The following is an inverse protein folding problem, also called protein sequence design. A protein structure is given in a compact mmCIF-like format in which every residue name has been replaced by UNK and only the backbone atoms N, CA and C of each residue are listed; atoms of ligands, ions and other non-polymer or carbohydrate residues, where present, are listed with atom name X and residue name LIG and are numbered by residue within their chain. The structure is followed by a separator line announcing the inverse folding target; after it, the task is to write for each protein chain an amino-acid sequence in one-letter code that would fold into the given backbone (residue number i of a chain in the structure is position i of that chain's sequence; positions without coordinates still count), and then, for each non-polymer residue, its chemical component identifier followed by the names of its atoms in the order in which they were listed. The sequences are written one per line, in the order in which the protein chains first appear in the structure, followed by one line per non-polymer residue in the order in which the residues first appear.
data_IF_012182937947
#
_entry.id   IF_012182937947
#
_cell.length_a   1.000
_cell.length_b   1.000
_cell.length_c   1.000
_cell.angle_alpha   90.00
_cell.angle_beta   90.00
_cell.angle_gamma   90.00
#
_symmetry.space_group_name_H-M   'P 1'
#
loop_
_entity.id
_entity.type
_entity.pdbx_description
1 polymer ?
#
# COMPACT_ATOMS: atom_id res chain seq x y z
N UNK A 1 -22.33 -10.98 1.82
CA UNK A 1 -22.08 -9.80 2.63
C UNK A 1 -22.18 -8.18 2.06
N UNK A 2 -22.87 -7.20 3.03
CA UNK A 2 -23.07 -6.12 2.17
C UNK A 2 -21.65 -5.55 2.11
N UNK A 3 -21.45 -4.63 1.27
CA UNK A 3 -20.23 -3.94 0.78
C UNK A 3 -19.41 -3.17 2.00
N UNK A 4 -18.35 -2.93 2.50
CA UNK A 4 -17.77 -2.90 3.30
C UNK A 4 -16.94 -1.47 2.56
N UNK A 5 -17.44 0.15 2.76
CA UNK A 5 -17.05 0.80 2.83
C UNK A 5 -15.62 1.06 2.48
N UNK A 6 -15.02 1.66 1.48
CA UNK A 6 -12.99 1.81 1.19
C UNK A 6 -12.90 3.46 1.29
N UNK A 7 -11.52 3.96 2.03
CA UNK A 7 -11.02 4.79 1.76
C UNK A 7 -10.89 5.45 0.41
N UNK A 8 -10.70 4.65 -0.38
CA UNK A 8 -10.78 5.01 -2.15
C UNK A 8 -12.25 5.14 -2.50
N UNK A 9 -13.57 4.94 -2.14
CA UNK A 9 -14.55 5.27 -2.36
C UNK A 9 -15.09 7.03 -2.89
N UNK A 10 -14.17 7.68 -1.55
CA UNK A 10 -14.04 9.32 -1.94
C UNK A 10 -13.19 9.81 -2.75
N UNK A 11 -12.19 9.10 -3.07
CA UNK A 11 -11.08 9.30 -4.15
C UNK A 11 -11.66 8.87 -5.35
N UNK A 12 -12.29 7.90 -5.47
CA UNK A 12 -12.75 7.18 -6.45
C UNK A 12 -14.51 8.14 -7.15
N UNK A 13 -15.30 9.09 -6.58
CA UNK A 13 -16.15 9.88 -6.57
C UNK A 13 -15.52 10.90 -7.39
N UNK A 14 -14.42 11.82 -6.58
CA UNK A 14 -13.38 12.70 -6.87
C UNK A 14 -13.21 12.61 -8.51
N UNK A 15 -12.29 11.24 -9.13
CA UNK A 15 -11.79 11.12 -10.28
C UNK A 15 -12.86 10.95 -11.12
N UNK A 16 -13.87 10.30 -11.26
CA UNK A 16 -15.18 10.03 -11.81
C UNK A 16 -16.00 11.22 -12.36
N UNK A 17 -15.80 12.52 -11.39
CA UNK A 17 -16.49 13.77 -11.69
C UNK A 17 -15.26 14.75 -12.13
N UNK A 18 -14.05 14.17 -12.30
CA UNK A 18 -12.24 15.31 -12.83
C UNK A 18 -12.19 14.61 -13.84
N UNK A 19 -12.24 12.87 -14.62
CA UNK A 19 -11.47 12.82 -15.57
C UNK A 19 -12.83 11.89 -16.30
N UNK A 20 -12.16 11.76 -17.71
CA UNK A 20 -13.29 10.42 -18.46
C UNK A 20 -13.47 9.15 -17.87
N UNK A 21 -12.13 8.59 -17.46
CA UNK A 21 -12.10 6.92 -17.36
C UNK A 21 -11.34 6.91 -16.09
N UNK A 22 -11.39 5.89 -14.87
CA UNK A 22 -10.32 5.45 -13.96
C UNK A 22 -10.43 4.23 -14.07
N UNK A 23 -9.12 3.80 -14.21
CA UNK A 23 -8.39 2.44 -13.98
C UNK A 23 -7.86 2.39 -12.33
N UNK A 24 -8.64 1.62 -11.85
CA UNK A 24 -8.69 0.82 -10.63
C UNK A 24 -7.64 -0.15 -10.51
N UNK A 25 -6.36 0.14 -9.83
CA UNK A 25 -5.01 -1.04 -9.53
C UNK A 25 -5.04 -1.39 -8.46
N UNK A 26 -4.13 -2.90 -8.01
CA UNK A 26 -3.96 -2.98 -6.53
C UNK A 26 -3.76 -4.55 -6.79
N UNK A 27 -3.05 -5.44 -5.03
CA UNK A 27 -3.15 -6.66 -5.33
C UNK A 27 -4.25 -6.90 -5.77
N UNK A 28 -4.15 -8.47 -6.30
CA UNK A 28 -5.23 -9.20 -6.27
C UNK A 28 -6.13 -9.62 -4.94
N UNK A 29 -7.32 -9.76 -5.13
CA UNK A 29 -8.41 -9.96 -4.29
C UNK A 29 -8.56 -8.81 -3.35
N UNK A 30 -8.10 -7.58 -3.35
CA UNK A 30 -8.15 -6.41 -2.25
C UNK A 30 -9.50 -6.01 -2.51
N UNK A 31 -9.90 -6.30 -3.28
CA UNK A 31 -11.45 -5.85 -3.61
C UNK A 31 -11.94 -5.05 -4.77
N UNK A 32 -10.97 -4.77 -5.86
CA UNK A 32 -11.31 -3.61 -6.22
C UNK A 32 -12.14 -3.59 -7.36
N UNK A 33 -12.90 -4.93 -8.18
CA UNK A 33 -14.35 -5.01 -8.46
C UNK A 33 -14.86 -4.63 -8.22
N UNK A 34 -15.62 -5.58 -6.93
CA UNK A 34 -16.29 -4.82 -5.24
C UNK A 34 -16.45 -3.45 -5.51
N UNK A 35 -15.48 -2.77 -5.32
CA UNK A 35 -15.34 -1.16 -5.14
C UNK A 35 -15.44 -0.49 -6.61
N UNK A 36 -15.62 -1.11 -7.63
CA UNK A 36 -15.92 -0.32 -8.76
C UNK A 36 -17.20 -0.85 -9.50
N UNK A 37 -17.94 -1.59 -9.04
CA UNK A 37 -19.43 -2.21 -8.83
C UNK A 37 -20.74 -0.99 -8.42
N UNK A 38 -19.95 -0.84 -7.19
CA UNK A 38 -20.67 0.48 -6.47
C UNK A 38 -20.64 1.09 -7.16
N UNK A 39 -20.03 1.93 -7.83
CA UNK A 39 -20.37 3.18 -9.11
C UNK A 39 -20.55 2.95 -10.26
N UNK A 40 -20.50 1.61 -10.75
CA UNK A 40 -20.67 0.92 -12.03
C UNK A 40 -22.84 1.53 -12.41
N UNK A 41 -23.12 1.40 -13.53
CA UNK A 41 -24.14 1.30 -13.98
C UNK A 41 -24.55 0.32 -14.72
N UNK A 42 -23.09 -0.09 -15.65
CA UNK A 42 -22.66 -1.65 -17.11
C UNK A 42 -21.83 -1.96 -16.40
N UNK A 43 -21.56 -3.17 -16.62
CA UNK A 43 -20.58 -4.13 -16.42
C UNK A 43 -20.21 -4.75 -17.53
N UNK A 44 -18.85 -5.30 -17.84
CA UNK A 44 -18.09 -5.92 -19.03
C UNK A 44 -17.52 -6.95 -18.00
N UNK A 45 -17.34 -7.93 -17.84
CA UNK A 45 -16.39 -9.00 -17.34
C UNK A 45 -15.85 -9.62 -18.66
N UNK A 46 -14.68 -9.36 -18.85
CA UNK A 46 -14.14 -9.50 -20.12
C UNK A 46 -13.44 -11.29 -19.57
N UNK A 47 -13.46 -11.69 -18.60
CA UNK A 47 -13.32 -13.33 -18.07
C UNK A 47 -14.29 -14.06 -17.99
N UNK A 48 -15.42 -13.57 -18.26
CA UNK A 48 -16.51 -14.84 -18.32
C UNK A 48 -16.13 -15.77 -19.39
N UNK A 49 -16.12 -16.95 -19.07
CA UNK A 49 -15.35 -18.18 -19.43
C UNK A 49 -17.04 -18.42 -20.67
N UNK A 50 -18.25 -17.55 -20.95
CA UNK A 50 -19.12 -17.73 -21.35
C UNK A 50 -19.05 -17.05 -22.73
N UNK A 51 -18.54 -16.08 -22.59
CA UNK A 51 -18.58 -15.21 -23.21
C UNK A 51 -16.68 -14.23 -23.98
N UNK A 52 -15.95 -14.92 -22.97
CA UNK A 52 -14.61 -14.43 -23.32
C UNK A 52 -14.24 -14.37 -24.59
N UNK A 53 -14.41 -15.40 -25.67
CA UNK A 53 -13.98 -15.93 -26.80
C UNK A 53 -14.43 -14.63 -27.51
N UNK A 54 -15.83 -14.56 -28.01
CA UNK A 54 -16.38 -13.63 -28.57
C UNK A 54 -16.04 -12.01 -28.11
N UNK A 55 -15.86 -11.65 -26.81
CA UNK A 55 -15.00 -10.38 -26.36
C UNK A 55 -13.77 -10.13 -26.83
N UNK A 56 -13.07 -11.20 -27.23
CA UNK A 56 -11.89 -11.04 -27.61
C UNK A 56 -11.79 -10.77 -28.73
N UNK A 57 -12.54 -11.81 -29.89
CA UNK A 57 -12.71 -11.66 -31.27
C UNK A 57 -13.35 -9.44 -31.41
N UNK A 58 -14.05 -9.74 -30.94
CA UNK A 58 -14.88 -8.24 -30.71
C UNK A 58 -13.27 -7.09 -30.89
N UNK A 59 -13.18 -7.53 -29.44
CA UNK A 59 -11.82 -6.59 -28.94
C UNK A 59 -11.12 -6.38 -30.20
N UNK A 60 -10.44 -7.30 -31.26
CA UNK A 60 -9.70 -7.05 -32.22
C UNK A 60 -10.42 -6.61 -33.14
N UNK A 61 -11.21 -6.56 -33.31
CA UNK A 61 -12.05 -6.24 -34.91
C UNK A 61 -12.48 -4.75 -34.58
N UNK A 62 -13.73 -4.64 -33.19
CA UNK A 62 -14.60 -3.45 -33.38
C UNK A 62 -14.58 -2.82 -31.45
N UNK A 63 -13.74 -2.93 -30.90
CA UNK A 63 -13.54 -2.40 -29.71
C UNK A 63 -14.29 -1.43 -28.97
N UNK A 64 -14.72 -0.65 -29.63
CA UNK A 64 -15.62 0.54 -29.41
C UNK A 64 -16.94 -0.07 -29.25
N UNK A 65 -17.38 -0.99 -29.92
CA UNK A 65 -18.66 -1.92 -29.33
C UNK A 65 -18.93 -2.31 -27.77
N UNK A 66 -17.80 -2.90 -27.22
CA UNK A 66 -17.76 -3.33 -25.88
C UNK A 66 -17.53 -2.11 -24.90
N UNK A 67 -17.62 -0.89 -25.67
CA UNK A 67 -18.03 0.39 -24.92
C UNK A 67 -19.35 0.71 -24.18
N UNK A 68 -20.19 0.09 -25.14
CA UNK A 68 -21.77 0.39 -25.32
C UNK A 68 -22.33 0.14 -24.07
N UNK A 69 -22.95 0.79 -23.24
CA UNK A 69 -23.45 0.62 -22.49
C UNK A 69 -23.97 2.36 -21.47
N UNK A 70 -24.73 1.85 -20.04
CA UNK A 70 -24.87 3.05 -19.00
C UNK A 70 -23.67 3.17 -18.60
N UNK A 71 -23.27 4.72 -18.67
CA UNK A 71 -22.44 5.30 -17.48
C UNK A 71 -22.39 5.43 -16.05
N UNK A 72 -21.66 5.33 -15.30
CA UNK A 72 -19.73 4.78 -15.78
C UNK A 72 -20.12 2.97 -16.31
N UNK A 73 -19.51 2.78 -17.09
CA UNK A 73 -19.39 1.36 -17.48
C UNK A 73 -17.84 0.47 -16.81
N UNK A 74 -18.06 -0.20 -15.85
CA UNK A 74 -17.07 -0.95 -15.68
C UNK A 74 -16.66 -2.41 -16.69
N UNK A 75 -15.28 -1.83 -17.08
CA UNK A 75 -14.70 -3.02 -17.99
C UNK A 75 -13.62 -4.20 -17.07
N UNK A 76 -13.93 -4.63 -16.25
CA UNK A 76 -13.50 -5.54 -15.71
C UNK A 76 -11.92 -6.58 -16.08
N UNK A 77 -10.93 -6.61 -15.59
CA UNK A 77 -10.27 -7.08 -16.29
C UNK A 77 -9.52 -7.08 -17.33
N UNK A 78 -9.34 -5.66 -17.58
CA UNK A 78 -8.78 -4.90 -19.30
C UNK A 78 -8.04 -4.91 -20.02
N UNK A 79 -6.94 -5.66 -19.03
CA UNK A 79 -5.68 -6.69 -19.63
C UNK A 79 -5.74 -7.52 -20.46
N UNK A 80 -7.29 -8.40 -20.48
CA UNK A 80 -7.06 -9.24 -21.27
C UNK A 80 -7.62 -9.08 -23.12
N UNK A 81 -7.48 -7.42 -22.91
CA UNK A 81 -7.66 -7.19 -24.40
C UNK A 81 -7.14 -5.74 -24.24
N UNK A 82 -5.81 -5.41 -24.37
CA UNK A 82 -5.29 -4.16 -23.92
C UNK A 82 -5.77 -2.92 -25.05
N UNK A 83 -5.52 -3.14 -26.13
CA UNK A 83 -6.64 -2.14 -26.92
C UNK A 83 -7.83 -2.01 -26.61
N UNK A 84 -8.32 -2.23 -25.43
CA UNK A 84 -9.42 -1.60 -24.98
C UNK A 84 -9.23 -0.24 -24.14
N UNK A 85 -8.16 -0.11 -23.95
CA UNK A 85 -7.39 1.08 -23.41
C UNK A 85 -7.12 2.45 -24.17
N UNK A 86 -6.96 2.05 -25.67
CA UNK A 86 -6.69 3.01 -26.52
C UNK A 86 -8.61 3.48 -26.85
N UNK A 87 -9.12 1.94 -27.01
CA UNK A 87 -10.49 2.49 -27.35
C UNK A 87 -11.36 3.25 -25.98
N UNK A 88 -11.26 3.41 -24.81
CA UNK A 88 -11.74 4.15 -23.71
C UNK A 88 -10.92 5.54 -24.09
N UNK A 89 -9.65 5.62 -24.29
CA UNK A 89 -9.30 6.98 -24.09
C UNK A 89 -10.00 7.61 -26.01
N UNK A 90 -9.55 7.25 -26.49
CA UNK A 90 -10.48 7.50 -28.22
C UNK A 90 -12.11 7.96 -27.92
N UNK A 91 -12.63 7.44 -26.84
CA UNK A 91 -14.14 7.37 -26.91
C UNK A 91 -14.50 8.81 -25.68
N UNK A 92 -13.31 8.90 -24.99
CA UNK A 92 -13.32 10.19 -24.10
C UNK A 92 -13.13 11.60 -24.67
N UNK A 93 -12.38 10.98 -25.47
CA UNK A 93 -11.89 12.42 -26.21
C UNK A 93 -13.04 12.67 -26.96
N UNK A 94 -13.61 11.68 -27.96
CA UNK A 94 -14.78 12.09 -28.60
C UNK A 94 -15.75 12.72 -27.62
N UNK A 95 -16.15 12.13 -26.37
CA UNK A 95 -17.80 12.35 -25.73
C UNK A 95 -17.14 13.76 -25.48
N UNK A 96 -16.03 13.96 -24.72
CA UNK A 96 -16.06 15.19 -23.93
C UNK A 96 -16.18 15.29 -22.31
N UNK A 97 -16.94 14.00 -22.12
CA UNK A 97 -17.52 13.66 -20.72
C UNK A 97 -16.65 13.02 -19.48
N UNK A 98 -17.21 13.25 -18.37
CA UNK A 98 -16.50 12.68 -17.07
C UNK A 98 -17.36 11.80 -16.69
N UNK A 99 -16.40 10.30 -15.47
CA UNK A 99 -17.47 9.72 -15.17
C UNK A 99 -17.55 8.10 -16.25
N UNK A 100 -17.50 8.32 -17.66
CA UNK A 100 -17.66 7.24 -18.63
C UNK A 100 -17.22 5.85 -18.30
N UNK A 101 -15.97 5.56 -17.79
CA UNK A 101 -15.53 4.32 -17.71
C UNK A 101 -14.56 3.96 -16.06
N UNK A 102 -15.10 3.05 -15.60
CA UNK A 102 -13.67 2.31 -14.37
C UNK A 102 -13.58 1.31 -15.43
N UNK A 103 -12.18 0.80 -15.32
CA UNK A 103 -11.28 0.00 -15.81
C UNK A 103 -10.43 -0.61 -14.30
N UNK A 104 -11.02 -2.22 -14.17
CA UNK A 104 -9.76 -3.03 -12.91
C UNK A 104 -8.98 -3.72 -13.20
N UNK A 105 -8.26 -3.94 -13.19
CA UNK A 105 -6.72 -5.08 -13.22
C UNK A 105 -6.17 -5.15 -12.18
N UNK A 106 -5.53 -6.56 -12.16
CA UNK A 106 -4.76 -6.60 -11.23
C UNK A 106 -3.24 -6.76 -11.52
N UNK A 107 -2.98 -6.60 -12.65
CA UNK A 107 -1.69 -6.50 -13.05
C UNK A 107 -0.79 -4.75 -13.29
N UNK A 108 -0.03 -4.17 -13.55
CA UNK A 108 0.46 -3.35 -14.18
C UNK A 108 0.90 -3.67 -15.54
N UNK A 109 0.05 -3.07 -16.66
CA UNK A 109 0.30 -3.59 -18.42
C UNK A 109 1.22 -3.11 -18.49
N UNK A 110 2.36 -3.62 -19.56
CA UNK A 110 3.72 -3.23 -19.68
C UNK A 110 2.89 -2.14 -20.74
N UNK A 111 3.98 -0.81 -20.78
CA UNK A 111 3.62 0.29 -21.76
C UNK A 111 3.63 0.19 -23.15
N UNK A 112 4.70 -0.84 -23.54
CA UNK A 112 4.80 -1.43 -24.76
C UNK A 112 3.50 -2.10 -25.46
N UNK A 113 2.38 -2.88 -24.73
CA UNK A 113 0.98 -3.24 -24.91
C UNK A 113 0.21 -1.94 -25.21
N UNK A 114 0.41 -0.88 -25.06
CA UNK A 114 -0.37 0.15 -25.05
C UNK A 114 0.00 1.42 -25.89
N UNK A 115 -0.28 1.84 -27.03
CA UNK A 115 0.18 3.11 -27.96
C UNK A 115 0.04 3.84 -27.34
N UNK A 116 -0.74 4.37 -26.28
CA UNK A 116 -1.17 5.58 -25.66
C UNK A 116 -1.11 5.30 -23.50
N UNK A 117 -0.28 6.66 -23.62
CA UNK A 117 -0.12 6.13 -22.00
C UNK A 117 -1.92 6.85 -21.28
N UNK A 118 -2.31 7.61 -22.15
CA UNK A 118 -4.33 7.85 -21.93
C UNK A 118 -4.06 9.20 -20.56
N UNK A 119 -2.75 10.07 -20.26
CA UNK A 119 -2.80 11.18 -19.63
C UNK A 119 -3.87 12.08 -20.03
N UNK A 120 -4.66 12.91 -18.93
CA UNK A 120 -5.65 13.19 -18.75
C UNK A 120 -6.67 12.86 -19.61
N UNK A 121 -6.94 11.45 -19.69
CA UNK A 121 -8.19 11.11 -20.15
C UNK A 121 -8.62 9.96 -19.45
N UNK A 122 -7.42 9.12 -18.56
CA UNK A 122 -7.51 7.92 -17.79
C UNK A 122 -6.78 8.62 -16.35
N UNK A 123 -7.46 8.52 -15.32
CA UNK A 123 -6.55 8.32 -14.01
C UNK A 123 -6.46 6.86 -13.57
N UNK A 124 -5.48 6.80 -13.08
CA UNK A 124 -4.48 5.52 -12.15
C UNK A 124 -5.23 6.13 -10.42
N UNK A 125 -5.93 4.92 -10.26
CA UNK A 125 -6.40 4.86 -8.42
C UNK A 125 -6.31 3.87 -8.02
N UNK A 126 -4.47 3.75 -7.41
CA UNK A 126 -4.08 2.41 -6.68
C UNK A 126 -4.94 2.54 -5.27
N UNK A 127 -5.29 1.00 -4.89
CA UNK A 127 -6.21 0.78 -3.98
C UNK A 127 -5.27 -1.05 -2.95
N UNK A 128 -5.41 -0.74 -1.52
CA UNK A 128 -4.80 -1.76 -1.23
C UNK A 128 -5.38 -2.29 -0.43
N UNK A 129 -5.56 -3.60 0.29
CA UNK A 129 -5.63 -4.56 1.54
C UNK A 129 -6.32 -3.42 2.33
N UNK A 130 -7.63 -3.57 2.96
CA UNK A 130 -8.15 -3.15 3.81
C UNK A 130 -7.24 -2.95 4.88
N UNK A 131 -7.52 -1.57 5.32
CA UNK A 131 -6.84 -1.57 6.89
C UNK A 131 -7.15 -1.38 8.13
N UNK A 132 -7.21 -1.24 9.12
CA UNK A 132 -7.72 -1.85 10.52
C UNK A 132 -8.99 -1.19 10.61
N UNK A 133 -9.40 0.30 10.01
CA UNK A 133 -10.18 0.80 9.77
C UNK A 133 -11.64 0.08 8.86
N UNK A 134 -11.01 -0.18 8.04
CA UNK A 134 -12.20 -0.91 6.84
C UNK A 134 -12.83 -2.10 7.38
N UNK A 135 -11.88 -2.67 7.58
CA UNK A 135 -12.28 -3.95 8.11
C UNK A 135 -12.94 -3.99 9.97
N UNK A 136 -12.99 -2.97 10.43
CA UNK A 136 -14.04 -2.32 11.66
C UNK A 136 -12.91 -2.86 12.89
N UNK A 137 -11.43 -2.81 12.56
CA UNK A 137 -10.59 -3.37 13.81
C UNK A 137 -10.13 -2.26 14.42
N UNK A 138 -10.53 -1.30 13.75
CA UNK A 138 -10.27 -0.13 14.44
C UNK A 138 -11.16 0.64 15.14
N UNK A 139 -10.86 1.31 16.21
CA UNK A 139 -12.25 2.20 16.98
C UNK A 139 -12.50 3.82 15.82
N UNK A 140 -11.77 4.01 15.76
CA UNK A 140 -11.79 5.44 14.40
C UNK A 140 -11.83 6.57 15.18
N UNK A 141 -11.77 7.04 17.06
CA UNK A 141 -11.55 7.91 17.63
C UNK A 141 -10.75 8.64 17.31
N UNK A 142 -9.55 8.44 16.46
CA UNK A 142 -8.73 9.45 16.06
C UNK A 142 -8.59 9.62 14.79
N UNK A 143 -8.76 10.67 14.21
CA UNK A 143 -8.78 10.49 12.71
C UNK A 143 -7.30 11.14 12.25
N UNK A 144 -6.72 10.64 11.45
CA UNK A 144 -5.08 11.45 11.16
C UNK A 144 -5.25 12.93 10.32
N UNK A 145 -6.80 13.14 9.58
CA UNK A 145 -7.26 14.29 8.99
C UNK A 145 -6.77 15.67 9.90
N UNK A 146 -8.18 15.39 11.06
CA UNK A 146 -8.05 16.07 12.15
C UNK A 146 -6.84 16.63 12.59
N UNK A 147 -5.97 15.20 13.27
CA UNK A 147 -4.13 15.58 13.64
C UNK A 147 -3.72 16.59 12.54
N UNK A 148 -3.72 16.71 11.29
CA UNK A 148 -2.80 17.56 10.47
C UNK A 148 -4.44 18.79 10.37
N UNK A 149 -5.12 18.83 10.53
CA UNK A 149 -5.77 20.05 10.46
C UNK A 149 -5.49 20.91 11.87
N UNK A 150 -5.75 20.28 12.85
CA UNK A 150 -5.01 20.99 14.08
C UNK A 150 -4.06 19.99 15.13
N UNK A 151 -2.56 20.59 14.65
CA UNK A 151 -1.80 19.55 15.40
C UNK A 151 -1.97 19.44 17.08
N UNK A 152 -2.55 20.34 17.77
CA UNK A 152 -2.65 20.78 19.10
C UNK A 152 -3.94 20.03 19.81
N UNK A 153 -4.71 19.58 18.34
CA UNK A 153 -6.00 18.49 19.17
C UNK A 153 -5.59 17.39 20.08
N UNK A 154 -6.17 17.34 20.92
CA UNK A 154 -5.99 16.29 22.02
C UNK A 154 -6.85 14.98 21.58
N UNK A 155 -5.68 14.27 21.66
CA UNK A 155 -5.85 12.58 21.65
C UNK A 155 -6.19 11.91 23.01
N UNK A 156 -6.09 12.43 24.07
CA UNK A 156 -6.46 11.67 24.89
C UNK A 156 -7.38 10.96 25.29
N UNK A 157 -7.35 9.60 26.02
CA UNK A 157 -8.72 9.09 26.67
C UNK A 157 -8.94 8.70 25.63
N UNK A 158 -8.51 8.53 24.27
CA UNK A 158 -9.11 7.79 22.96
C UNK A 158 -8.31 6.15 23.51
N UNK A 159 -8.49 5.29 22.73
CA UNK A 159 -8.77 3.89 22.51
C UNK A 159 -7.99 3.02 21.71
N UNK A 160 -7.44 2.21 21.53
CA UNK A 160 -7.17 1.29 20.63
C UNK A 160 -8.26 -0.12 20.64
N UNK A 161 -8.65 -0.48 19.83
CA UNK A 161 -9.80 -1.54 19.83
C UNK A 161 -9.00 -2.56 19.97
N UNK A 162 -7.61 -2.99 19.66
CA UNK A 162 -6.88 -4.58 19.31
C UNK A 162 -6.18 -4.93 20.42
N UNK A 163 -6.06 -5.56 21.68
CA UNK A 163 -4.69 -6.08 22.18
C UNK A 163 -3.67 -6.78 21.08
N UNK A 164 -2.62 -6.74 21.79
CA UNK A 164 -1.51 -6.70 21.22
C UNK A 164 -1.49 -8.64 20.70
N UNK A 165 -2.21 -9.62 21.12
CA UNK A 165 -2.85 -11.26 20.64
C UNK A 165 -3.95 -10.84 19.14
N UNK A 166 -4.65 -9.51 18.86
CA UNK A 166 -5.34 -9.59 18.42
C UNK A 166 -4.70 -8.86 16.95
N UNK A 167 -3.45 -8.24 17.51
CA UNK A 167 -2.75 -7.55 16.53
C UNK A 167 -2.40 -8.43 16.02
N UNK A 168 -1.12 -9.12 16.35
CA UNK A 168 -0.63 -10.47 16.05
C UNK A 168 -1.55 -11.41 14.71
N UNK A 169 -2.64 -11.48 15.19
CA UNK A 169 -3.65 -11.99 14.39
C UNK A 169 -4.15 -11.37 13.15
N UNK A 170 -4.72 -10.17 13.57
CA UNK A 170 -4.53 -9.37 12.25
C UNK A 170 -3.44 -9.05 11.18
N UNK A 171 -2.51 -9.00 11.67
CA UNK A 171 -1.28 -9.35 11.01
C UNK A 171 -1.21 -10.30 10.08
N UNK A 172 -1.13 -11.55 10.69
CA UNK A 172 -1.32 -12.75 10.14
C UNK A 172 -2.15 -13.17 8.78
N UNK A 173 -3.61 -12.53 9.34
CA UNK A 173 -4.62 -12.85 8.51
C UNK A 173 -4.52 -11.74 7.29
N UNK A 174 -3.97 -10.71 7.23
CA UNK A 174 -3.66 -9.60 6.55
C UNK A 174 -5.34 -8.73 6.32
N UNK A 175 -5.29 -8.01 5.49
CA UNK A 175 -6.20 -6.91 5.54
C UNK A 175 -7.45 -7.41 3.79
N UNK A 176 -7.47 -8.97 3.44
CA UNK A 176 -8.17 -9.16 2.23
C UNK A 176 -9.22 -9.55 2.64
N UNK A 177 -10.34 -8.96 2.15
CA UNK A 177 -12.09 -8.95 2.38
C UNK A 177 -12.64 -10.42 2.33
N UNK A 178 -11.91 -11.69 1.93
CA UNK A 178 -12.19 -12.93 1.59
C UNK A 178 -11.83 -13.74 3.34
N UNK A 179 -11.13 -13.11 4.02
CA UNK A 179 -10.48 -12.96 5.02
C UNK A 179 -11.33 -12.79 6.38
N UNK A 180 -11.70 -11.27 6.01
CA UNK A 180 -13.17 -11.24 6.85
C UNK A 180 -14.11 -12.11 6.65
N UNK A 181 -14.78 -12.49 5.96
CA UNK A 181 -15.59 -13.34 5.23
C UNK A 181 -15.59 -14.87 5.60
N UNK A 182 -14.41 -15.38 5.96
CA UNK A 182 -13.92 -16.69 6.42
C UNK A 182 -14.68 -17.01 7.38
N UNK A 183 -15.00 -18.57 8.07
CA UNK A 183 -15.59 -18.76 9.26
C UNK A 183 -14.36 -19.34 10.08
N UNK A 184 -14.09 -19.14 11.18
CA UNK A 184 -12.97 -19.48 11.83
C UNK A 184 -11.44 -19.36 11.65
N UNK A 185 -10.91 -18.97 12.65
CA UNK A 185 -9.35 -18.70 12.39
C UNK A 185 -8.58 -19.26 11.74
N UNK A 186 -8.70 -20.55 11.71
CA UNK A 186 -8.00 -21.17 10.22
C UNK A 186 -8.54 -21.15 9.54
N UNK A 187 -9.63 -20.59 8.56
CA UNK A 187 -9.84 -20.58 7.26
C UNK A 187 -9.50 -18.66 6.87
N UNK A 188 -9.33 -17.94 8.13
CA UNK A 188 -9.50 -16.50 7.89
C UNK A 188 -7.37 -16.82 7.78
N UNK A 189 -6.79 -17.23 8.53
CA UNK A 189 -5.13 -17.45 8.32
C UNK A 189 -4.93 -18.16 7.00
N UNK A 190 -5.69 -19.02 6.32
CA UNK A 190 -5.84 -19.66 5.20
C UNK A 190 -5.37 -18.55 3.60
N UNK A 191 -6.29 -17.63 4.03
CA UNK A 191 -6.47 -16.67 2.59
C UNK A 191 -5.23 -16.25 2.59
N UNK A 192 -4.50 -15.91 3.53
CA UNK A 192 -3.28 -15.22 3.43
C UNK A 192 -1.68 -16.28 2.58
N UNK A 193 -2.30 -17.54 3.25
CA UNK A 193 -1.06 -18.52 2.77
C UNK A 193 -1.73 -18.92 1.39
N UNK A 194 -2.77 -19.31 0.79
CA UNK A 194 -3.02 -19.59 -0.41
C UNK A 194 -2.86 -18.66 -1.47
N UNK A 195 -2.89 -17.25 -1.14
CA UNK A 195 -2.74 -16.21 -1.68
C UNK A 195 -1.07 -15.78 -2.03
N UNK A 196 -0.37 -16.41 -1.11
CA UNK A 196 1.06 -16.30 -1.68
C UNK A 196 1.80 -17.24 -2.33
N UNK A 197 1.00 -18.91 -2.22
CA UNK A 197 1.03 -20.00 -2.99
C UNK A 197 0.77 -19.81 -4.47
N UNK A 198 -0.74 -19.23 -4.82
CA UNK A 198 -0.68 -18.77 -5.95
C UNK A 198 0.39 -17.32 -7.01
N UNK A 199 0.80 -16.68 -5.67
CA UNK A 199 1.19 -15.38 -6.22
C UNK A 199 3.19 -16.28 -7.00
N UNK A 200 3.64 -17.43 -6.35
CA UNK A 200 4.56 -18.19 -6.65
C UNK A 200 4.30 -19.16 -7.81
N UNK A 201 3.42 -20.26 -7.20
CA UNK A 201 3.34 -21.19 -8.17
C UNK A 201 2.64 -20.62 -9.66
N UNK A 202 2.13 -19.79 -9.66
CA UNK A 202 1.13 -18.99 -11.22
C UNK A 202 1.61 -17.61 -11.60
N UNK A 203 1.21 -16.85 -11.07
CA UNK A 203 1.27 -15.32 -10.94
C UNK A 203 2.20 -14.57 -11.69
N UNK A 204 3.42 -14.96 -10.81
CA UNK A 204 4.77 -14.91 -11.07
C UNK A 204 5.49 -14.92 -12.25
N UNK A 205 5.03 -16.12 -13.15
CA UNK A 205 5.09 -15.98 -14.56
C UNK A 205 4.01 -15.55 -15.46
N UNK A 206 3.55 -15.66 -14.96
CA UNK A 206 2.04 -14.81 -15.68
C UNK A 206 1.99 -13.71 -16.02
N UNK A 207 2.62 -12.79 -15.54
CA UNK A 207 2.41 -11.17 -14.90
C UNK A 207 2.99 -10.54 -16.48
N UNK A 208 4.05 -10.92 -17.00
CA UNK A 208 4.77 -11.15 -18.42
C UNK A 208 5.56 -12.29 -19.21
N UNK A 209 4.42 -13.12 -18.91
CA UNK A 209 4.86 -14.38 -19.48
C UNK A 209 6.22 -14.74 -20.03
N UNK A 210 7.14 -14.45 -18.71
CA UNK A 210 8.00 -14.55 -18.51
C UNK A 210 8.24 -16.03 -17.29
N UNK A 211 8.64 -17.27 -18.15
CA UNK A 211 8.70 -18.67 -16.88
C UNK A 211 9.83 -18.55 -15.86
N UNK A 212 9.25 -18.49 -14.62
CA UNK A 212 10.10 -18.48 -13.13
C UNK A 212 9.79 -19.32 -12.69
N UNK A 213 10.29 -20.09 -11.87
CA UNK A 213 10.98 -21.44 -10.94
C UNK A 213 10.10 -20.97 -9.71
N UNK A 214 9.24 -21.32 -9.43
CA UNK A 214 8.30 -21.54 -8.13
C UNK A 214 9.19 -21.64 -7.09
N UNK A 215 10.09 -22.49 -6.80
CA UNK A 215 11.38 -22.41 -6.02
C UNK A 215 12.17 -21.45 -5.54
N UNK A 216 12.49 -20.91 -6.59
CA UNK A 216 12.80 -19.45 -6.64
C UNK A 216 12.68 -18.43 -5.99
N UNK A 217 11.63 -18.70 -6.32
CA UNK A 217 10.35 -17.48 -6.43
C UNK A 217 9.76 -17.33 -4.46
N UNK A 218 9.80 -18.59 -4.13
CA UNK A 218 9.39 -18.22 -2.66
C UNK A 218 10.91 -18.18 -1.83
N UNK A 219 11.89 -18.61 -2.23
CA UNK A 219 12.94 -18.12 -1.68
C UNK A 219 13.06 -16.95 -1.61
N UNK A 220 12.93 -16.20 -2.47
CA UNK A 220 13.57 -15.32 -2.72
C UNK A 220 12.30 -13.95 -1.67
N UNK A 221 11.06 -14.27 -1.73
CA UNK A 221 10.23 -13.88 -1.07
C UNK A 221 10.30 -14.40 0.43
N UNK A 222 10.55 -15.59 0.62
CA UNK A 222 11.08 -15.34 2.17
C UNK A 222 12.48 -14.57 2.51
N UNK A 223 13.44 -14.66 1.73
CA UNK A 223 14.80 -13.27 1.63
C UNK A 223 14.13 -11.91 2.11
N UNK A 224 13.38 -11.67 1.45
CA UNK A 224 12.33 -10.49 1.56
C UNK A 224 11.63 -9.98 2.29
N UNK A 225 10.48 -11.23 3.01
CA UNK A 225 9.90 -10.96 4.52
C UNK A 225 10.99 -10.88 5.59
N UNK A 226 11.87 -11.99 5.22
CA UNK A 226 12.85 -11.37 6.80
C UNK A 226 13.77 -10.38 6.63
N UNK A 227 13.75 -9.25 5.88
CA UNK A 227 14.46 -8.18 5.47
C UNK A 227 12.74 -6.83 5.38
N UNK A 228 11.28 -7.25 5.78
CA UNK A 228 10.40 -6.62 6.02
C UNK A 228 10.66 -5.30 7.37
N UNK A 229 10.48 -4.02 6.54
CA UNK A 229 10.82 -2.76 7.77
C UNK A 229 12.46 -2.87 7.41
N UNK A 230 13.22 -3.02 6.82
CA UNK A 230 14.81 -2.53 6.90
C UNK A 230 15.36 -2.01 5.11
N UNK A 231 16.29 -1.37 5.64
CA UNK A 231 17.04 -0.88 4.51
C UNK A 231 18.08 -2.31 3.75
N UNK A 232 17.29 -3.17 3.64
CA UNK A 232 18.48 -4.39 3.18
C UNK A 232 18.65 -4.18 1.12
N UNK A 233 19.39 -4.16 0.66
CA UNK A 233 20.10 -3.82 -0.34
C UNK A 233 19.40 -5.46 -1.18
N UNK A 234 19.17 -5.38 -2.79
CA UNK A 234 19.53 -6.28 -3.41
C UNK A 234 20.05 -6.93 -3.47
N UNK A 235 21.69 -6.85 -3.47
CA UNK A 235 22.97 -7.57 -3.03
C UNK A 235 22.54 -8.12 -1.82
N UNK A 236 21.73 -7.95 -0.88
CA UNK A 236 22.21 -8.59 0.25
C UNK A 236 20.59 -9.30 0.22
N UNK A 237 20.08 -9.48 -0.66
CA UNK A 237 18.69 -10.53 -0.75
C UNK A 237 19.64 -11.73 -1.67
N UNK A 238 19.92 -11.11 -2.75
CA UNK A 238 20.91 -11.86 -3.88
C UNK A 238 21.21 -12.86 -3.14
N UNK A 239 22.44 -12.37 -1.99
CA UNK A 239 23.43 -13.15 -0.89
C UNK A 239 22.48 -14.09 0.01
N UNK A 240 21.52 -14.02 -0.03
CA UNK A 240 20.74 -15.19 0.88
C UNK A 240 20.24 -15.79 -0.36
N UNK A 241 19.85 -15.99 -1.89
CA UNK A 241 19.52 -16.60 -2.20
C UNK A 241 20.79 -17.75 -2.96
N UNK A 242 22.11 -17.03 -3.02
CA UNK A 242 22.90 -17.43 -3.48
C UNK A 242 23.43 -18.69 -2.37
N UNK A 243 22.89 -18.71 -1.09
CA UNK A 243 23.22 -19.90 -0.11
C UNK A 243 22.69 -21.13 -0.42
N UNK A 244 21.87 -20.88 -1.19
CA UNK A 244 21.28 -22.37 -1.69
C UNK A 244 21.35 -22.61 -3.46
N UNK A 245 21.09 -21.75 -4.23
CA UNK A 245 21.74 -22.12 -5.69
C UNK A 245 21.71 -20.15 -6.40
N UNK A 246 23.32 -20.80 -7.22
CA UNK A 246 23.61 -19.61 -7.73
C UNK A 246 22.53 -18.81 -8.34
N UNK A 247 22.13 -17.53 -8.42
CA UNK A 247 21.43 -16.72 -8.89
C UNK A 247 22.12 -15.28 -9.54
N UNK A 248 21.70 -15.26 -10.63
CA UNK A 248 22.63 -13.57 -11.22
C UNK A 248 21.77 -12.43 -10.95
N UNK A 249 22.48 -11.29 -11.03
CA UNK A 249 21.61 -9.89 -10.70
C UNK A 249 20.42 -9.80 -11.31
N UNK A 250 20.53 -10.34 -12.51
CA UNK A 250 19.51 -9.71 -13.54
C UNK A 250 18.32 -10.46 -13.28
N UNK A 251 18.73 -12.14 -12.55
CA UNK A 251 17.73 -13.02 -12.33
C UNK A 251 16.78 -11.93 -11.34
N UNK A 252 17.53 -11.78 -9.82
CA UNK A 252 17.03 -11.10 -9.48
C UNK A 252 15.40 -9.99 -9.44
N UNK A 253 16.58 -9.36 -10.01
CA UNK A 253 15.99 -7.64 -10.70
C UNK A 253 14.47 -7.98 -11.32
N UNK A 254 14.32 -9.59 -12.27
CA UNK A 254 13.51 -10.07 -13.10
C UNK A 254 12.32 -10.50 -12.52
N UNK A 255 12.39 -11.20 -10.82
CA UNK A 255 11.53 -11.42 -10.07
C UNK A 255 10.82 -10.50 -9.51
N UNK A 256 12.02 -9.42 -8.81
CA UNK A 256 11.49 -8.21 -8.36
C UNK A 256 10.64 -7.22 -8.81
N UNK A 257 11.10 -7.21 -10.40
CA UNK A 257 10.18 -6.43 -10.90
C UNK A 257 8.53 -7.10 -11.01
N UNK A 258 8.58 -8.46 -11.56
CA UNK A 258 7.61 -8.97 -11.76
C UNK A 258 6.86 -9.03 -10.37
N UNK A 259 7.24 -9.03 -9.41
CA UNK A 259 6.46 -8.88 -7.42
C UNK A 259 6.11 -7.31 -7.58
N UNK A 260 6.93 -6.58 -7.84
CA UNK A 260 5.87 -5.03 -7.58
C UNK A 260 5.04 -4.98 -9.13
N UNK A 261 5.00 -5.51 -10.16
CA UNK A 261 4.20 -5.71 -11.29
C UNK A 261 2.86 -6.22 -10.87
N UNK A 262 2.76 -7.55 -9.90
CA UNK A 262 1.62 -8.03 -9.13
C UNK A 262 1.31 -6.99 -7.93
N UNK A 263 1.77 -6.01 -7.61
CA UNK A 263 1.44 -5.47 -6.63
C UNK A 263 1.96 -5.97 -5.04
N UNK A 264 2.52 -7.28 -5.15
CA UNK A 264 3.22 -7.92 -3.75
C UNK A 264 3.93 -7.11 -2.90
N UNK A 265 5.21 -6.65 -3.79
CA UNK A 265 5.79 -5.90 -2.51
C UNK A 265 5.65 -4.12 -3.20
N UNK A 266 5.92 -3.56 -2.39
CA UNK A 266 6.31 -1.99 -2.63
C UNK A 266 7.02 -1.55 -1.56
N UNK A 267 8.05 -1.28 -1.80
CA UNK A 267 8.99 -0.61 -0.91
C UNK A 267 8.69 0.90 -0.97
N UNK A 268 9.45 1.49 0.20
CA UNK A 268 9.20 2.83 0.75
C UNK A 268 9.83 3.79 0.32
N UNK A 269 9.92 5.00 0.08
CA UNK A 269 11.25 5.81 -0.61
C UNK A 269 11.45 6.71 0.63
N UNK A 270 13.03 6.92 1.13
CA UNK A 270 13.52 7.99 1.63
C UNK A 270 13.16 9.44 1.31
N UNK A 271 13.09 9.93 2.68
CA UNK A 271 12.46 10.90 2.37
C UNK A 271 13.63 12.24 2.73
N UNK A 272 13.65 13.45 2.45
CA UNK A 272 14.69 14.52 2.82
C UNK A 272 14.07 15.73 3.09
N UNK A 273 13.96 16.46 4.04
CA UNK A 273 13.81 18.28 4.48
C UNK A 273 13.67 18.67 3.61
N UNK A 274 14.92 18.60 2.84
CA UNK A 274 15.38 19.76 1.73
C UNK A 274 14.72 19.29 0.42
N UNK A 275 14.15 19.46 -0.36
CA UNK A 275 12.98 18.84 -1.53
C UNK A 275 14.29 19.66 -2.54
N UNK A 276 14.93 19.81 -2.74
CA UNK A 276 16.36 20.12 -4.00
C UNK A 276 17.45 19.02 -3.47
N UNK A 277 17.35 18.23 -2.35
CA UNK A 277 18.28 17.24 -2.05
C UNK A 277 18.43 15.92 -3.26
N UNK A 278 19.24 15.48 -3.73
CA UNK A 278 19.46 14.16 -4.17
C UNK A 278 19.88 13.49 -3.39
N UNK A 279 19.19 13.16 -1.66
CA UNK A 279 19.59 12.24 -0.85
C UNK A 279 18.38 11.48 -0.84
N UNK A 280 17.38 11.78 -1.04
CA UNK A 280 16.43 10.83 -0.74
C UNK A 280 15.91 9.75 -1.88
N UNK A 281 16.53 10.25 -2.89
CA UNK A 281 16.94 9.28 -4.60
C UNK A 281 18.06 8.76 -4.50
N UNK A 282 19.02 8.60 -4.07
CA UNK A 282 20.25 8.11 -3.65
C UNK A 282 20.10 6.91 -2.66
N UNK A 283 19.32 7.05 -1.55
CA UNK A 283 18.61 6.83 -0.60
C UNK A 283 18.33 5.36 -0.91
N UNK A 284 18.97 4.44 0.00
CA UNK A 284 18.42 2.89 -0.22
C UNK A 284 16.92 2.64 -0.11
N UNK A 285 15.98 2.19 -0.80
CA UNK A 285 14.32 1.88 0.27
C UNK A 285 14.08 0.94 0.92
N UNK A 286 13.49 1.16 1.86
CA UNK A 286 12.95 0.43 3.08
C UNK A 286 11.86 -0.91 2.48
N UNK A 287 12.26 -2.09 2.64
CA UNK A 287 11.61 -3.45 2.07
C UNK A 287 9.79 -3.27 2.75
N UNK A 288 9.13 -3.41 2.02
CA UNK A 288 7.92 -3.60 2.41
C UNK A 288 7.20 -4.54 1.44
N UNK A 289 6.05 -4.79 1.67
CA UNK A 289 4.69 -5.82 1.38
C UNK A 289 3.81 -5.11 0.72
N UNK A 290 2.73 -5.22 0.19
CA UNK A 290 1.45 -4.53 -0.11
C UNK A 290 0.16 -4.66 1.33
N UNK A 291 1.00 -5.78 1.54
CA UNK A 291 -0.05 -6.71 3.30
C UNK A 291 1.04 -7.26 4.01
N UNK A 292 0.88 -7.09 5.35
CA UNK A 292 2.09 -7.90 6.32
C UNK A 292 2.19 -9.40 6.22
N UNK A 293 0.67 -9.46 5.64
CA UNK A 293 0.62 -11.38 5.63
C UNK A 293 1.19 -11.89 4.62
N UNK A 294 1.31 -11.48 3.84
CA UNK A 294 2.31 -12.09 2.82
C UNK A 294 3.71 -12.27 3.13
N UNK A 295 4.12 -11.48 3.89
CA UNK A 295 5.77 -11.75 4.61
C UNK A 295 5.51 -12.79 5.70
N UNK A 296 4.54 -13.35 6.61
CA UNK A 296 4.20 -13.96 7.43
C UNK A 296 4.14 -15.49 6.30
N UNK A 297 3.31 -15.27 5.71
CA UNK A 297 2.90 -16.45 4.66
C UNK A 297 4.87 -17.02 3.72
N UNK A 298 5.68 -15.97 3.39
CA UNK A 298 6.68 -16.37 3.06
C UNK A 298 8.06 -16.86 4.45
N UNK A 299 7.69 -16.30 5.60
CA UNK A 299 8.25 -16.84 6.44
C UNK A 299 8.00 -18.20 6.95
N UNK A 300 6.45 -18.92 6.62
CA UNK A 300 5.74 -20.04 6.99
C UNK A 300 5.54 -20.20 8.34
N UNK A 301 5.91 -19.16 9.31
CA UNK A 301 4.71 -19.33 10.49
C UNK A 301 3.24 -18.62 10.73
N UNK A 302 3.20 -18.82 11.66
CA UNK A 302 1.67 -18.18 12.08
C UNK A 302 1.84 -17.48 13.57
N UNK A 303 0.54 -17.07 14.46
CA UNK A 303 0.29 -16.36 15.48
C UNK A 303 0.95 -16.60 16.73
N UNK A 304 1.28 -18.00 17.17
CA UNK A 304 2.05 -18.64 17.51
C UNK A 304 3.61 -18.71 18.01
N UNK A 305 3.99 -18.77 16.26
CA UNK A 305 4.92 -17.97 16.68
C UNK A 305 5.82 -16.41 17.34
N UNK A 306 4.81 -15.61 16.30
CA UNK A 306 5.08 -14.19 17.02
C UNK A 306 4.56 -13.92 18.48
N UNK A 307 4.25 -14.71 19.11
CA UNK A 307 3.58 -14.75 21.08
C UNK A 307 5.03 -14.39 21.63
N UNK A 308 5.99 -15.35 20.83
CA UNK A 308 7.12 -15.92 21.31
C UNK A 308 8.42 -14.99 21.00
N UNK A 309 8.17 -14.26 19.63
CA UNK A 309 9.05 -13.75 18.94
C UNK A 309 8.31 -12.31 18.56
N UNK A 310 8.49 -11.23 19.61
CA UNK A 310 7.86 -9.88 19.57
C UNK A 310 8.91 -9.50 18.69
N UNK A 311 10.26 -9.52 18.85
CA UNK A 311 11.34 -8.82 18.18
C UNK A 311 11.01 -8.97 16.29
N UNK A 312 10.84 -10.36 15.86
CA UNK A 312 10.52 -9.96 14.88
C UNK A 312 8.67 -9.66 14.38
N UNK A 313 8.15 -9.74 15.07
CA UNK A 313 6.45 -9.48 15.03
C UNK A 313 6.95 -7.91 15.01
N UNK A 314 7.67 -6.78 15.84
CA UNK A 314 8.12 -5.37 15.31
C UNK A 314 7.89 -5.14 14.33
N UNK A 315 8.55 -5.59 13.01
CA UNK A 315 9.47 -5.41 12.30
C UNK A 315 7.83 -5.71 10.94
N UNK A 316 6.87 -6.68 11.34
CA UNK A 316 5.50 -7.09 10.48
C UNK A 316 4.45 -5.94 11.31
N UNK A 317 4.56 -5.69 12.82
CA UNK A 317 3.80 -4.68 13.12
C UNK A 317 4.14 -2.98 12.33
N UNK A 318 5.35 -2.86 12.35
CA UNK A 318 5.82 -1.65 11.53
C UNK A 318 5.25 -1.71 9.67
N UNK A 319 5.48 -2.74 9.31
CA UNK A 319 4.58 -3.32 7.82
C UNK A 319 3.17 -2.91 7.87
N UNK A 320 2.62 -3.38 9.05
CA UNK A 320 0.94 -3.13 9.37
C UNK A 320 0.99 -1.76 9.31
N UNK A 321 1.49 -1.06 10.28
CA UNK A 321 1.11 0.54 10.61
C UNK A 321 1.51 1.50 9.11
N UNK A 322 2.36 1.12 8.28
CA UNK A 322 3.02 1.93 7.24
C UNK A 322 1.70 1.61 5.80
N UNK A 323 1.18 -0.17 6.05
CA UNK A 323 -0.20 -0.31 5.05
C UNK A 323 -1.04 1.11 5.27
N UNK A 324 -1.14 1.42 6.77
CA UNK A 324 -2.80 1.53 7.00
C UNK A 324 -2.39 2.88 7.31
N UNK A 325 -1.20 3.70 7.61
CA UNK A 325 -0.91 5.16 7.20
C UNK A 325 -1.16 5.25 5.61
N UNK A 326 -0.87 4.91 4.90
CA UNK A 326 -0.87 4.98 3.36
C UNK A 326 -2.51 4.86 2.76
N UNK A 327 -3.23 3.80 3.68
CA UNK A 327 -4.47 4.19 3.14
C UNK A 327 -5.10 5.25 3.79
N UNK A 328 -4.80 5.75 5.24
CA UNK A 328 -5.74 6.65 5.48
C UNK A 328 -5.13 8.22 5.16
N UNK A 329 -4.09 8.23 4.12
CA UNK A 329 -2.99 9.76 4.02
C UNK A 329 -3.46 9.96 2.52
N UNK A 330 -4.43 8.74 1.80
CA UNK A 330 -4.79 8.96 0.46
C UNK A 330 -5.88 10.24 0.33
N UNK A 331 -6.79 10.34 1.10
CA UNK A 331 -7.39 11.23 0.74
C UNK A 331 -7.40 13.03 0.96
N UNK A 332 -6.13 12.48 1.44
CA UNK A 332 -5.31 13.93 1.37
C UNK A 332 -3.80 14.33 1.00
N UNK A 333 -4.11 13.66 -0.08
CA UNK A 333 -2.91 13.75 -1.10
C UNK A 333 -1.53 13.17 -0.11
N UNK A 334 -1.47 12.50 0.85
CA UNK A 334 -0.36 12.13 1.36
C UNK A 334 0.84 11.12 0.86
N UNK A 335 2.08 11.88 1.18
CA UNK A 335 2.98 10.20 0.43
C UNK A 335 3.60 10.01 1.74
N UNK A 336 3.54 8.51 2.21
CA UNK A 336 4.48 7.94 2.93
C UNK A 336 5.68 7.57 2.52
N UNK A 337 6.88 7.99 3.41
CA UNK A 337 8.24 7.62 3.20
C UNK A 337 8.97 7.61 5.12
N UNK A 338 10.20 7.59 4.77
CA UNK A 338 10.85 7.16 6.02
C UNK A 338 12.21 8.30 6.01
N UNK A 339 13.03 8.36 6.68
CA UNK A 339 13.97 9.55 7.57
C UNK A 339 14.80 8.58 7.90
N UNK A 340 16.34 8.91 7.17
CA UNK A 340 17.47 8.33 8.06
C UNK A 340 18.30 9.59 8.04
N UNK A 341 19.10 9.42 8.54
CA UNK A 341 20.66 10.32 8.00
C UNK A 341 21.67 9.20 8.06
N UNK A 342 22.79 10.06 7.65
CA UNK A 342 24.16 9.52 7.84
C UNK A 342 24.65 8.97 9.08
N UNK A 343 24.10 9.44 10.39
CA UNK A 343 24.59 8.80 12.00
C UNK A 343 23.69 7.55 11.89
N UNK A 344 22.49 7.75 11.72
CA UNK A 344 21.51 7.00 12.11
C UNK A 344 20.91 6.79 12.82
N UNK A 345 20.40 8.43 13.14
CA UNK A 345 19.17 8.66 13.36
C UNK A 345 17.96 8.77 12.16
N UNK A 346 16.57 7.79 12.67
CA UNK A 346 15.62 7.69 11.84
C UNK A 346 14.37 8.48 12.53
N UNK A 347 13.34 8.08 11.27
CA UNK A 347 12.07 7.99 11.98
C UNK A 347 11.48 7.22 10.66
N UNK A 348 10.68 6.23 11.21
CA UNK A 348 10.10 5.29 10.90
C UNK A 348 9.02 5.39 9.56
N UNK A 349 8.44 6.28 9.38
CA UNK A 349 7.86 7.10 8.74
C UNK A 349 7.55 8.69 8.60
N UNK A 350 7.82 9.03 7.79
CA UNK A 350 7.58 10.64 7.48
C UNK A 350 6.00 10.32 6.60
N UNK A 351 5.35 10.94 6.61
CA UNK A 351 4.09 11.38 5.59
C UNK A 351 3.80 12.85 6.21
N UNK A 352 4.23 12.96 4.41
CA UNK A 352 4.35 14.59 3.73
C UNK A 352 3.55 14.76 2.76
N UNK A 353 2.11 15.50 3.01
CA UNK A 353 1.40 16.35 2.01
C UNK A 353 1.15 17.19 1.18
N UNK A 354 0.57 17.40 0.20
CA UNK A 354 0.98 18.21 -1.14
C UNK A 354 1.17 19.76 -0.60
N UNK A 355 0.35 20.11 0.27
CA UNK A 355 0.88 21.33 0.79
C UNK A 355 1.71 21.99 1.61
N UNK A 356 2.80 20.76 1.60
CA UNK A 356 3.54 20.98 2.71
C UNK A 356 3.91 20.55 4.02
N UNK A 357 3.20 20.42 4.45
CA UNK A 357 2.87 19.88 6.19
C UNK A 357 3.41 17.95 5.89
N UNK A 358 4.08 18.17 7.16
CA UNK A 358 4.42 16.93 7.12
C UNK A 358 4.37 16.43 8.97
N UNK A 359 3.97 14.34 9.35
CA UNK A 359 4.18 14.42 9.91
C UNK A 359 5.60 13.53 10.23
N UNK A 360 6.39 13.61 11.38
CA UNK A 360 7.29 12.57 11.67
C UNK A 360 6.51 11.34 13.10
N UNK A 361 7.22 10.39 12.32
CA UNK A 361 6.02 9.29 12.95
C UNK A 361 7.73 8.18 13.53
N UNK A 362 7.22 7.51 14.92
CA UNK A 362 7.70 6.32 15.01
C UNK A 362 6.97 5.55 15.27
N UNK A 363 6.90 3.69 15.17
CA UNK A 363 6.42 2.94 15.25
C UNK A 363 6.73 2.21 16.05
N UNK A 364 6.36 1.92 17.52
CA UNK A 364 6.77 0.66 18.45
C UNK A 364 5.65 0.58 19.05
N UNK A 365 6.11 -0.99 19.26
CA UNK A 365 4.68 -2.42 19.48
C UNK A 365 4.62 -2.04 21.07
N UNK A 366 5.31 -1.47 22.04
CA UNK A 366 5.58 -1.80 23.45
C UNK A 366 5.46 -0.62 23.81
N UNK A 367 5.04 -0.02 25.42
CA UNK A 367 5.06 1.11 25.99
C UNK A 367 6.72 1.37 26.41
N UNK A 368 7.01 0.33 26.46
CA UNK A 368 8.59 0.76 26.77
C UNK A 368 9.70 1.81 25.98
N UNK A 369 8.88 1.47 24.81
CA UNK A 369 10.31 2.01 23.32
C UNK A 369 9.00 3.27 23.45
N UNK A 370 8.64 3.79 23.72
CA UNK A 370 7.70 5.01 23.39
C UNK A 370 8.73 6.65 23.99
N UNK A 371 8.85 6.30 24.71
CA UNK A 371 10.00 7.28 25.52
C UNK A 371 11.23 7.84 23.77
N UNK A 372 12.00 6.50 23.71
CA UNK A 372 13.07 6.62 22.72
C UNK A 372 12.33 7.03 21.46
N UNK A 373 11.59 6.54 21.19
CA UNK A 373 11.04 7.25 19.62
C UNK A 373 10.66 8.24 19.74
N UNK A 374 9.99 9.31 21.34
CA UNK A 374 9.78 10.06 21.37
C UNK A 374 11.02 11.55 21.20
N UNK A 375 12.03 11.00 21.89
CA UNK A 375 13.58 11.47 21.65
C UNK A 375 13.87 11.29 20.41
N UNK A 376 13.52 10.65 19.81
CA UNK A 376 14.54 10.82 18.01
C UNK A 376 13.64 11.47 17.30
N UNK A 377 12.25 11.36 17.31
CA UNK A 377 11.33 12.51 16.81
C UNK A 377 11.58 14.30 16.82
N UNK A 378 12.16 14.14 18.71
CA UNK A 378 12.32 15.63 19.01
C UNK A 378 13.80 16.00 18.30
N UNK A 379 14.66 14.92 18.49
CA UNK A 379 16.08 15.19 17.80
C UNK A 379 16.07 15.59 16.17
N UNK A 380 15.39 14.99 15.45
CA UNK A 380 14.98 15.45 14.23
C UNK A 380 14.50 16.95 14.16
N UNK A 381 13.83 17.10 15.13
CA UNK A 381 12.78 18.80 14.49
C UNK A 381 13.91 19.42 15.05
N UNK A 382 14.36 19.23 16.11
CA UNK A 382 15.83 20.43 16.97
C UNK A 382 16.72 20.19 15.97
N UNK A 383 17.49 19.58 15.32
CA UNK A 383 18.19 19.76 13.67
C UNK A 383 18.14 20.06 12.77
N UNK A 384 17.02 20.23 12.49
CA UNK A 384 15.66 20.98 10.89
C UNK A 384 15.59 22.18 11.52
N UNK A 385 15.71 22.92 13.18
CA UNK A 385 15.61 24.18 14.08
C UNK A 385 17.01 25.00 13.51
N UNK A 386 17.80 23.99 14.47
CA UNK A 386 19.73 24.73 14.46
C UNK A 386 19.68 24.74 13.03
N UNK A 387 19.61 23.88 12.03
CA UNK A 387 20.09 24.48 10.20
C UNK A 387 19.26 24.98 10.10
N UNK A 388 17.98 25.74 9.83
CA UNK A 388 17.22 26.91 10.33
C UNK A 388 18.06 28.67 10.65
N UNK A 389 18.28 28.25 12.02
CA UNK A 389 19.31 29.26 12.42
C UNK A 389 20.58 29.44 11.86
N UNK A 390 21.54 28.69 11.22
CA UNK A 390 22.47 28.79 10.07
C UNK A 390 21.86 29.52 9.06
N UNK A 391 20.69 28.80 7.94
CA UNK A 391 20.48 29.26 6.73
C UNK A 391 18.71 30.17 6.69
N UNK A 392 19.41 31.18 6.39
CA UNK A 392 17.94 31.82 6.32
C UNK A 392 17.37 32.23 5.06
N UNK A 393 18.12 32.21 3.87
CA UNK A 393 17.58 32.17 3.05
C UNK A 393 16.45 31.54 2.61
N UNK A 394 16.68 29.72 3.02
CA UNK A 394 15.87 29.35 2.55
C UNK A 394 15.70 28.09 3.77
N UNK A 395 14.87 28.18 4.47
CA UNK A 395 14.56 27.77 5.85
C UNK A 395 13.95 26.66 5.46
N UNK A 396 14.11 25.04 6.22
CA UNK A 396 13.21 24.02 5.97
C UNK A 396 11.96 24.53 6.80
N UNK A 397 11.20 23.65 6.25
CA UNK A 397 10.14 23.33 7.44
C UNK A 397 9.88 22.33 8.30
N UNK A 398 9.80 22.91 9.99
CA UNK A 398 9.69 22.44 10.81
C UNK A 398 8.71 21.14 10.68
N UNK A 399 8.69 20.16 11.25
CA UNK A 399 7.57 18.91 11.14
C UNK A 399 6.13 19.56 11.73
N UNK A 400 5.14 19.29 11.16
CA UNK A 400 3.95 19.80 11.52
C UNK A 400 3.76 19.12 12.86
N UNK A 401 3.52 17.59 13.33
CA UNK A 401 2.96 16.71 13.78
C UNK A 401 3.93 15.65 14.33
N UNK A 402 4.21 15.48 15.49
CA UNK A 402 5.43 14.47 16.10
C UNK A 402 4.54 13.36 16.84
N UNK A 403 4.54 12.03 16.44
CA UNK A 403 2.95 10.84 16.31
C UNK A 403 4.50 9.50 16.57
N UNK A 404 4.07 9.06 17.96
CA UNK A 404 4.91 7.19 18.01
C UNK A 404 3.59 6.40 18.15
N UNK A 405 3.37 5.70 16.81
CA UNK A 405 1.98 4.91 16.68
C UNK A 405 2.53 3.47 17.52
N UNK A 406 1.59 3.09 18.15
CA UNK A 406 2.13 1.79 19.37
C UNK A 406 0.88 0.76 19.18
N UNK A 407 1.34 -0.63 19.42
CA UNK A 407 -0.20 -1.77 19.89
C UNK A 407 -0.28 -1.52 21.01
N UNK A 408 -0.29 -0.03 21.66
CA UNK A 408 -0.69 0.23 22.96
C UNK A 408 -2.39 -0.01 22.48
N UNK A 409 -3.10 0.02 24.08
CA UNK A 409 -4.65 0.66 24.27
C UNK A 409 -4.58 1.79 24.64
N UNK A 410 -4.17 2.88 24.65
CA UNK A 410 -4.59 4.18 25.08
C UNK A 410 -3.62 5.22 24.37
N UNK A 411 -4.24 6.19 23.82
CA UNK A 411 -3.54 7.67 23.15
C UNK A 411 -3.79 8.92 24.42
N UNK A 412 -2.82 9.84 24.28
CA UNK A 412 -2.19 10.81 25.12
C UNK A 412 -1.29 11.61 24.28
N UNK A 413 -1.28 12.79 24.83
CA UNK A 413 -0.62 13.48 24.05
C UNK A 413 0.69 13.79 25.27
N UNK A 414 1.79 13.63 25.08
CA UNK A 414 2.68 13.81 26.29
C UNK A 414 2.77 15.98 25.94
N UNK A 415 3.52 15.74 27.20
CA UNK A 415 4.23 16.88 27.64
C UNK A 415 5.05 17.91 27.17
N UNK A 416 5.64 17.21 25.79
CA UNK A 416 6.84 17.57 25.12
C UNK A 416 5.59 17.67 23.52
N UNK A 417 4.55 17.38 23.59
CA UNK A 417 4.23 17.71 22.42
C UNK A 417 3.70 16.75 21.74
N UNK A 418 4.66 15.79 21.90
CA UNK A 418 4.62 14.05 20.89
C UNK A 418 3.30 13.33 20.85
N UNK A 419 2.37 13.21 20.35
CA UNK A 419 0.88 12.51 20.71
C UNK A 419 1.48 10.61 20.48
N UNK A 420 1.11 9.92 21.15
CA UNK A 420 0.91 9.25 21.44
C UNK A 420 -0.19 8.27 21.26
N UNK A 421 -0.61 7.63 19.82
CA UNK A 421 -1.29 6.59 19.55
C UNK A 421 -1.46 5.43 19.00
N UNK A 422 -2.90 4.39 19.71
CA UNK A 422 -2.68 3.16 19.27
C UNK A 422 -3.10 3.21 17.85
N UNK A 423 -2.44 1.98 17.12
CA UNK A 423 -3.35 2.33 15.72
C UNK A 423 -4.07 1.54 15.36
N UNK A 424 -4.78 1.01 16.49
CA UNK A 424 -6.81 0.31 16.31
C UNK A 424 -7.25 1.54 16.60
N UNK A 425 -6.54 2.94 17.00
CA UNK A 425 -7.92 3.96 17.41
C UNK A 425 -7.83 5.20 16.23
N UNK A 426 -6.77 4.84 14.86
CA UNK A 426 -6.77 5.35 13.44
C UNK A 426 -7.55 5.51 12.83
N UNK A 427 -8.26 6.29 12.37
CA UNK A 427 -8.44 6.29 10.47
C UNK A 427 -8.10 7.59 9.63
N UNK A 428 -8.41 7.61 8.84
CA UNK A 428 -8.39 8.63 7.81
C UNK A 428 -8.33 10.19 7.95
#
# INVERSE_FOLDING_TARGET
MDYLPRIVDSILDLRLRAVGATVIVGPKWCGKTTTAKQKARSILEMQDPDLQEGYLKLAATKPSMLLEGANPRLIDEWQLAPVLWDAVRVSVDRRQEKGLYLLTGSVVVDEEKIRHTGIGRISRLEMDTMSLWESGESSGQISLRDVFADPSVSVDGAKGRLSVEELIFAVCRGGWPSSLEARGDDAKLFVARDYFSNIVESDISRVDEVERDPVLAAQLLRSYARNVSTLATTTSIRKDLMSVREVSMPTVDSYLSALRKLFVIGDIDAWCPAIRSATDIRASKKRGFADPSVAVAALGVGPEYFRKDFKTFGFLFESLVMRDLRAYSREMGGRLSYYRDRYGLEADAVLHLQDGRYALIEIKLGSDEIEEGAEHLKEVKRLISEYNEAETQCPLRLPDVLMVVTGGAQAYTRADGVHVIPISALKQ
#
